data_IF_549246780903
#
_entry.id   IF_549246780903
#
_cell.length_a   1.000
_cell.length_b   1.000
_cell.length_c   1.000
_cell.angle_alpha   90.00
_cell.angle_beta   90.00
_cell.angle_gamma   90.00
#
_symmetry.space_group_name_H-M   'P 1'
#
loop_
_entity.id
_entity.type
_entity.pdbx_description
1 polymer ?
#
# COMPACT_ATOMS: atom_id res chain seq x y z
N UNK A 1 -3.84 1.36 -0.68
CA UNK A 1 -3.09 1.54 0.84
C UNK A 1 -3.34 2.89 1.10
N UNK A 2 -2.84 3.67 2.44
CA UNK A 2 -2.42 5.03 2.43
C UNK A 2 -0.99 4.66 2.89
N UNK A 3 -0.20 5.98 2.23
CA UNK A 3 1.12 6.09 2.31
C UNK A 3 1.25 7.49 2.80
N UNK A 4 1.34 7.28 4.35
CA UNK A 4 1.98 8.69 4.91
C UNK A 4 3.34 9.23 4.67
N UNK A 5 3.38 10.55 5.08
CA UNK A 5 4.03 11.32 4.89
C UNK A 5 5.67 11.01 5.56
N UNK A 6 5.13 10.34 6.90
CA UNK A 6 6.33 10.03 7.52
C UNK A 6 6.70 8.90 8.03
N UNK A 7 5.55 7.69 7.91
CA UNK A 7 6.11 6.59 8.31
C UNK A 7 5.60 5.29 6.89
N UNK A 8 5.13 5.82 5.72
CA UNK A 8 4.43 5.63 4.65
C UNK A 8 3.88 4.47 5.20
N UNK A 9 3.56 3.24 4.11
CA UNK A 9 2.57 2.26 4.31
C UNK A 9 2.71 1.99 5.52
N UNK A 10 3.38 2.28 6.73
CA UNK A 10 3.82 1.52 7.50
C UNK A 10 2.87 1.47 8.89
N UNK A 11 1.67 1.91 8.82
CA UNK A 11 0.79 2.12 9.80
C UNK A 11 -0.42 1.41 9.42
N UNK A 12 -1.40 1.27 10.92
CA UNK A 12 -2.40 0.47 11.00
C UNK A 12 -3.38 2.09 11.76
N UNK A 13 -4.41 1.78 11.10
CA UNK A 13 -5.71 2.23 10.93
C UNK A 13 -6.23 2.26 12.24
N UNK A 14 -7.12 3.03 12.99
CA UNK A 14 -8.37 3.03 13.38
C UNK A 14 -9.18 4.32 13.61
N UNK A 15 -10.24 4.12 13.93
CA UNK A 15 -11.60 5.48 13.81
C UNK A 15 -12.36 4.96 14.98
N UNK A 16 -12.27 6.33 15.30
CA UNK A 16 -13.76 6.38 16.34
C UNK A 16 -14.96 7.08 15.65
N UNK A 17 -16.35 6.77 15.74
CA UNK A 17 -16.85 7.32 15.40
C UNK A 17 -18.23 8.58 16.61
N UNK A 18 -18.08 9.41 16.68
CA UNK A 18 -18.18 10.37 17.21
C UNK A 18 -19.34 11.43 17.03
N UNK A 19 -20.28 12.02 17.62
CA UNK A 19 -21.36 12.54 17.10
C UNK A 19 -20.70 14.52 17.83
N UNK A 20 -19.57 14.64 18.50
CA UNK A 20 -18.96 15.90 18.46
C UNK A 20 -18.15 16.29 16.77
N UNK A 21 -18.93 17.49 17.21
CA UNK A 21 -18.36 18.25 15.64
C UNK A 21 -16.69 18.49 15.46
N UNK A 22 -16.01 17.70 14.74
CA UNK A 22 -15.01 18.35 13.98
C UNK A 22 -14.37 18.83 12.53
N UNK A 23 -13.73 19.92 12.93
CA UNK A 23 -13.48 20.53 11.01
C UNK A 23 -12.77 19.76 10.55
N UNK A 24 -13.01 19.40 9.29
CA UNK A 24 -12.69 18.10 8.70
C UNK A 24 -11.13 18.81 8.03
N UNK A 25 -10.30 17.90 8.17
CA UNK A 25 -8.70 18.18 7.50
C UNK A 25 -8.63 18.10 6.25
N UNK A 26 -8.16 18.07 5.39
CA UNK A 26 -7.87 18.76 3.51
C UNK A 26 -7.71 16.98 3.38
N UNK A 27 -7.76 16.67 2.40
CA UNK A 27 -7.01 15.55 1.73
C UNK A 27 -5.32 15.98 1.44
N UNK A 28 -4.30 14.93 1.12
CA UNK A 28 -3.13 14.90 0.72
C UNK A 28 -2.76 14.29 -0.71
N UNK A 29 -2.21 15.55 -1.10
CA UNK A 29 -1.54 14.86 -2.91
C UNK A 29 -1.04 13.55 -2.86
N UNK A 30 -1.23 12.85 -3.94
CA UNK A 30 -0.52 11.52 -4.35
C UNK A 30 0.80 11.80 -4.35
N UNK A 31 1.65 11.09 -3.94
CA UNK A 31 2.96 11.38 -4.32
C UNK A 31 4.03 9.87 -4.64
N UNK A 32 3.13 8.87 -5.08
CA UNK A 32 3.72 7.47 -6.09
C UNK A 32 4.10 8.22 -7.23
N UNK A 33 4.00 9.40 -7.88
CA UNK A 33 4.70 9.70 -9.15
C UNK A 33 4.43 8.79 -10.42
N UNK A 34 6.31 8.50 -11.22
CA UNK A 34 6.04 6.88 -11.50
C UNK A 34 6.44 6.34 -11.18
N UNK A 35 6.88 6.21 -9.83
CA UNK A 35 6.74 4.52 -9.22
C UNK A 35 5.99 3.62 -9.23
N UNK A 36 6.60 2.17 -9.51
CA UNK A 36 6.05 1.15 -9.82
C UNK A 36 6.22 -0.04 -8.62
N UNK A 37 7.35 0.71 -7.72
CA UNK A 37 8.06 -0.69 -6.93
C UNK A 37 7.33 -1.57 -6.15
N UNK A 38 5.95 -1.35 -5.77
CA UNK A 38 4.97 -2.28 -5.28
C UNK A 38 4.42 -3.10 -6.56
N UNK A 39 4.35 -2.78 -7.79
CA UNK A 39 3.95 -3.51 -8.31
C UNK A 39 4.82 -4.60 -9.24
N UNK A 40 5.84 -4.09 -9.37
CA UNK A 40 6.93 -4.69 -10.00
C UNK A 40 7.79 -6.05 -8.71
N UNK A 41 7.25 -5.59 -7.14
CA UNK A 41 7.89 -6.91 -6.46
C UNK A 41 7.12 -7.54 -5.63
N UNK A 42 5.50 -7.54 -6.61
CA UNK A 42 4.45 -7.84 -5.62
C UNK A 42 4.65 -9.53 -6.36
N UNK A 43 4.83 -10.25 -5.55
CA UNK A 43 4.75 -11.92 -5.82
C UNK A 43 3.94 -12.63 -6.56
N UNK A 44 2.49 -11.65 -6.12
CA UNK A 44 1.32 -12.43 -7.01
C UNK A 44 1.31 -11.51 -8.21
N UNK A 45 1.53 -10.60 -8.37
CA UNK A 45 1.12 -9.85 -10.11
C UNK A 45 -0.14 -9.27 -9.66
N UNK A 46 -0.73 -8.92 -8.36
CA UNK A 46 -1.83 -8.30 -7.60
C UNK A 46 -1.68 -7.02 -7.77
N UNK A 47 -1.04 -6.49 -7.99
CA UNK A 47 -1.23 -5.00 -7.91
C UNK A 47 -1.47 -3.94 -9.60
N UNK A 48 -2.26 -3.55 -10.05
CA UNK A 48 -2.65 -2.85 -11.18
C UNK A 48 -2.28 -1.92 -11.61
N UNK A 49 -0.92 -1.14 -10.68
CA UNK A 49 -0.69 -0.02 -11.13
C UNK A 49 -1.28 1.46 -11.64
N UNK A 50 -2.62 1.29 -11.36
CA UNK A 50 -2.96 2.46 -11.87
C UNK A 50 -2.17 3.67 -11.28
N UNK A 51 -2.81 4.79 -11.63
CA UNK A 51 -2.69 6.03 -11.09
C UNK A 51 -4.05 6.95 -10.66
N UNK A 52 -4.10 7.74 -9.90
CA UNK A 52 -4.89 8.33 -9.05
C UNK A 52 -4.34 9.68 -8.21
N UNK A 53 -5.12 10.66 -8.54
CA UNK A 53 -4.37 12.11 -8.06
C UNK A 53 -4.47 12.19 -6.06
N UNK A 54 -6.31 11.27 -5.90
CA UNK A 54 -6.19 11.13 -4.66
C UNK A 54 -7.10 9.52 -3.73
N UNK A 55 -7.53 9.28 -4.65
CA UNK A 55 -7.83 7.95 -4.03
C UNK A 55 -8.92 7.47 -4.92
N UNK A 56 -8.79 5.98 -5.23
CA UNK A 56 -9.25 4.92 -6.29
C UNK A 56 -10.86 4.60 -6.51
N UNK A 57 -11.80 4.90 -7.61
CA UNK A 57 -12.93 4.54 -7.04
C UNK A 57 -13.88 3.18 -6.58
N UNK A 58 -12.83 2.10 -6.43
CA UNK A 58 -12.89 0.82 -6.31
C UNK A 58 -11.54 -0.02 -5.95
N UNK A 59 -11.96 -0.59 -5.18
CA UNK A 59 -10.52 -1.73 -4.77
C UNK A 59 -9.72 -2.34 -6.25
N UNK A 60 -10.94 -2.66 -6.76
CA UNK A 60 -10.47 -3.34 -8.10
C UNK A 60 -9.35 -2.34 -9.07
N UNK A 61 -9.54 -1.19 -9.17
CA UNK A 61 -8.82 -0.44 -9.78
C UNK A 61 -7.35 -0.32 -9.11
N UNK A 62 -6.91 -0.25 -7.79
CA UNK A 62 -6.18 -0.54 -7.29
C UNK A 62 -4.98 -2.11 -7.66
N UNK A 63 -5.79 -3.27 -6.71
CA UNK A 63 -5.43 -4.68 -6.71
C UNK A 63 -6.29 -5.41 -6.90
N UNK A 64 -5.40 -6.13 -7.89
CA UNK A 64 -6.91 -8.16 -8.22
C UNK A 64 -6.67 -8.88 -6.95
N UNK A 65 -7.65 -8.13 -5.81
CA UNK A 65 -7.71 -9.25 -4.60
C UNK A 65 -7.96 -10.71 -4.32
N UNK A 66 -8.18 -11.04 -5.33
CA UNK A 66 -8.17 -12.36 -5.91
C UNK A 66 -6.74 -12.94 -5.47
N UNK A 67 -6.19 -12.89 -6.95
CA UNK A 67 -4.36 -12.79 -7.02
C UNK A 67 -3.68 -12.64 -5.47
N UNK A 68 -3.91 -11.37 -4.40
CA UNK A 68 -3.30 -11.48 -3.74
C UNK A 68 -4.06 -12.69 -2.80
N UNK A 69 -5.62 -12.70 -2.54
CA UNK A 69 -5.87 -13.59 -1.36
C UNK A 69 -5.32 -15.15 -1.53
N UNK A 70 -5.33 -15.04 -2.93
CA UNK A 70 -4.78 -16.70 -3.21
C UNK A 70 -3.30 -17.18 -2.84
N UNK A 71 -2.58 -16.07 -3.44
CA UNK A 71 -0.72 -16.07 -2.99
C UNK A 71 -0.61 -16.29 -1.49
N UNK A 72 -1.21 -15.29 -0.82
CA UNK A 72 -0.97 -15.36 1.27
C UNK A 72 -2.04 -16.81 1.38
N UNK A 73 -2.83 -17.18 1.19
CA UNK A 73 -3.31 -18.16 1.50
C UNK A 73 -2.89 -19.62 1.33
N UNK A 74 -2.92 -19.70 -0.31
CA UNK A 74 -2.83 -21.02 -1.05
C UNK A 74 -1.30 -21.31 -1.48
N UNK A 75 0.00 -20.40 -1.67
CA UNK A 75 1.02 -20.67 -1.89
C UNK A 75 1.74 -20.15 -0.47
N UNK A 76 2.05 -19.02 -0.08
CA UNK A 76 2.07 -18.42 1.33
C UNK A 76 1.96 -19.44 2.54
N UNK A 77 0.47 -19.70 2.98
CA UNK A 77 -0.05 -20.61 3.79
C UNK A 77 0.38 -22.32 3.82
N UNK A 78 1.31 -22.39 2.86
CA UNK A 78 1.88 -23.95 2.51
C UNK A 78 3.36 -23.79 2.98
N UNK A 79 3.90 -22.99 2.85
CA UNK A 79 5.34 -22.76 3.63
C UNK A 79 5.57 -23.17 5.34
N UNK A 80 6.58 -24.06 5.69
CA UNK A 80 6.33 -24.28 6.94
C UNK A 80 7.10 -23.14 7.62
N UNK A 81 6.06 -23.11 8.64
CA UNK A 81 6.40 -21.83 9.87
C UNK A 81 6.28 -20.20 9.01
N UNK A 82 5.42 -20.28 8.38
CA UNK A 82 5.16 -18.86 7.80
C UNK A 82 3.73 -18.81 8.08
N UNK A 83 3.03 -17.63 8.97
CA UNK A 83 1.61 -17.49 9.19
C UNK A 83 0.71 -17.29 7.91
N UNK A 84 -0.12 -18.00 7.54
CA UNK A 84 -1.18 -17.77 6.42
C UNK A 84 -1.87 -16.55 6.27
N UNK A 85 -2.62 -15.82 5.31
CA UNK A 85 -2.59 -14.17 4.98
C UNK A 85 -1.85 -13.45 5.31
N UNK A 86 -0.68 -13.06 5.54
CA UNK A 86 0.41 -12.47 5.47
C UNK A 86 1.40 -12.31 4.64
N UNK A 87 2.04 -11.37 3.75
CA UNK A 87 2.69 -10.66 2.67
C UNK A 87 3.34 -9.90 3.08
N UNK A 88 2.74 -8.22 2.80
CA UNK A 88 3.44 -7.08 3.05
C UNK A 88 4.57 -6.85 2.14
N UNK A 89 5.19 -7.42 1.41
CA UNK A 89 6.16 -7.23 0.52
C UNK A 89 6.32 -5.93 -0.27
N UNK A 90 4.70 -5.59 -0.58
CA UNK A 90 4.49 -4.03 -1.12
C UNK A 90 4.33 -2.70 -0.17
N UNK A 91 4.25 -3.13 1.36
CA UNK A 91 5.03 -2.32 2.58
C UNK A 91 6.53 -1.84 2.42
N UNK A 92 7.00 -2.93 2.25
CA UNK A 92 8.74 -3.53 2.55
C UNK A 92 9.12 -2.27 1.39
N UNK A 93 8.54 -2.72 0.03
CA UNK A 93 9.38 -1.65 -1.17
C UNK A 93 8.99 -0.10 -1.25
N UNK A 94 7.92 0.25 -0.86
CA UNK A 94 7.58 1.41 -0.76
C UNK A 94 8.71 2.36 -0.45
N UNK A 95 9.16 3.41 -0.93
CA UNK A 95 10.22 4.29 -0.71
C UNK A 95 10.08 5.44 0.65
N UNK A 96 8.83 5.36 0.61
CA UNK A 96 7.98 6.43 1.21
C UNK A 96 8.10 5.67 2.94
N UNK A 97 8.55 4.49 2.97
CA UNK A 97 7.72 3.84 4.36
C UNK A 97 9.61 4.13 4.85
N UNK A 98 10.82 4.17 4.16
CA UNK A 98 12.13 3.92 4.54
C UNK A 98 12.84 5.49 4.68
N UNK A 99 13.42 5.94 5.69
CA UNK A 99 14.05 7.53 5.91
C UNK A 99 15.57 7.39 4.90
N UNK A 100 15.47 5.64 4.72
CA UNK A 100 17.31 5.80 4.34
C UNK A 100 17.27 5.40 2.66
N UNK A 101 16.06 5.47 2.19
CA UNK A 101 15.78 5.84 1.02
C UNK A 101 14.82 7.44 0.37
N UNK A 102 15.31 8.05 0.69
CA UNK A 102 15.14 9.00 0.17
C UNK A 102 15.29 9.43 -1.21
N UNK A 103 16.84 9.60 -1.52
CA UNK A 103 17.44 9.52 -2.86
C UNK A 103 16.43 8.61 -3.91
N UNK A 104 15.78 7.67 -3.40
CA UNK A 104 15.08 6.58 -4.26
C UNK A 104 13.72 7.74 -4.34
N UNK A 105 13.33 8.50 -3.83
CA UNK A 105 12.13 9.42 -4.23
C UNK A 105 11.99 10.61 -5.53
N UNK A 106 13.34 11.33 -5.32
CA UNK A 106 13.81 11.98 -6.09
C UNK A 106 13.79 11.70 -7.46
N UNK A 107 14.17 10.18 -7.88
CA UNK A 107 14.09 9.44 -9.00
C UNK A 107 12.80 9.04 -9.64
N UNK A 108 11.72 9.18 -8.92
CA UNK A 108 10.32 9.01 -9.70
C UNK A 108 9.31 10.03 -9.10
N UNK A 109 9.76 11.43 -9.03
CA UNK A 109 9.20 12.85 -9.37
C UNK A 109 9.02 12.95 -10.74
#
# INVERSE_FOLDING_TARGET
MIVNPDFGPRIRLTTVLTDTYFEPDLPIKNRCGKCHLCKDHCPAGAIIGASTDSHYSSRSEAIDFKKCLYQVRDVFGKIPNTEPLICGICIKVCPWGDKTKKNLIYIYE
#
